data_IF_231606664013
#
_entry.id   IF_231606664013
#
_cell.length_a   1.000
_cell.length_b   1.000
_cell.length_c   1.000
_cell.angle_alpha   90.00
_cell.angle_beta   90.00
_cell.angle_gamma   90.00
#
_symmetry.space_group_name_H-M   'P 1'
#
loop_
_entity.id
_entity.type
_entity.pdbx_description
1 polymer ?
#
# COMPACT_ATOMS: atom_id res chain seq x y z
N UNK A 1 9.05 4.35 -3.37
CA UNK A 1 7.71 5.61 -3.07
C UNK A 1 7.17 5.40 -1.86
N UNK A 2 7.23 4.68 -0.87
CA UNK A 2 7.44 4.92 0.56
C UNK A 2 8.75 5.31 0.85
N UNK A 3 9.91 4.97 0.75
CA UNK A 3 11.30 5.86 1.04
C UNK A 3 11.52 6.87 0.37
N UNK A 4 11.12 7.25 -0.64
CA UNK A 4 10.92 8.46 -1.33
C UNK A 4 9.89 9.83 -0.56
N UNK A 5 8.85 9.62 -0.06
CA UNK A 5 8.26 10.39 0.88
C UNK A 5 8.60 11.20 2.36
N UNK A 6 9.42 9.30 2.96
CA UNK A 6 9.92 9.59 3.87
C UNK A 6 11.33 10.74 3.91
N UNK A 7 12.36 10.37 2.68
CA UNK A 7 13.25 11.54 2.17
C UNK A 7 12.93 12.99 2.27
N UNK A 8 11.50 12.97 1.69
CA UNK A 8 11.09 14.53 1.17
C UNK A 8 10.38 15.48 2.99
N UNK A 9 10.27 14.40 3.71
CA UNK A 9 9.86 14.79 5.04
C UNK A 9 10.82 15.01 5.75
N UNK A 10 11.84 13.81 5.87
CA UNK A 10 13.11 14.43 6.28
C UNK A 10 13.86 15.72 6.44
N UNK A 11 13.86 15.75 5.11
CA UNK A 11 14.26 17.38 4.22
C UNK A 11 13.50 18.33 4.72
N UNK A 12 12.57 18.22 4.74
CA UNK A 12 11.37 19.30 5.05
C UNK A 12 11.66 19.45 6.68
N UNK A 13 11.90 18.26 7.71
CA UNK A 13 11.71 18.20 8.88
C UNK A 13 13.10 19.43 9.57
N UNK A 14 14.55 19.10 8.67
CA UNK A 14 15.72 19.51 9.22
C UNK A 14 16.03 20.25 8.69
N UNK A 15 15.51 21.19 7.07
CA UNK A 15 15.11 22.33 6.94
C UNK A 15 14.86 23.15 8.04
N UNK A 16 13.45 22.96 8.24
CA UNK A 16 12.51 23.77 9.35
C UNK A 16 13.76 23.86 10.69
N UNK A 17 14.28 22.82 11.57
CA UNK A 17 14.80 23.07 12.19
C UNK A 17 16.31 23.92 12.57
N UNK A 18 16.60 23.43 11.36
CA UNK A 18 18.09 24.47 10.91
C UNK A 18 18.05 26.22 10.74
N UNK A 19 16.92 26.14 9.73
CA UNK A 19 16.13 27.63 9.60
C UNK A 19 15.86 28.22 10.74
N UNK A 20 15.05 27.68 12.05
CA UNK A 20 14.29 28.77 13.41
C UNK A 20 16.05 28.54 13.75
N UNK A 21 17.40 27.51 14.14
CA UNK A 21 18.30 27.87 14.52
C UNK A 21 19.62 28.72 13.88
N UNK A 22 18.98 29.03 12.77
CA UNK A 22 19.99 29.89 11.97
C UNK A 22 19.16 31.59 12.44
N UNK A 23 17.62 32.01 12.35
CA UNK A 23 16.72 33.09 12.90
C UNK A 23 17.20 33.14 13.99
N UNK A 24 17.19 32.62 14.98
CA UNK A 24 17.41 32.30 16.59
C UNK A 24 18.77 33.22 16.68
N UNK A 25 20.09 32.86 15.53
CA UNK A 25 21.37 33.12 16.06
C UNK A 25 22.11 33.95 14.95
N UNK A 26 20.86 34.68 14.36
CA UNK A 26 21.23 35.86 13.28
C UNK A 26 22.55 36.87 13.92
N UNK A 27 22.21 37.40 15.19
CA UNK A 27 23.38 38.10 15.80
C UNK A 27 24.51 37.97 16.04
N UNK A 28 24.43 36.76 16.72
CA UNK A 28 26.38 35.89 16.25
C UNK A 28 26.47 35.77 15.31
N UNK A 29 26.06 35.32 13.86
CA UNK A 29 26.31 35.32 12.92
C UNK A 29 26.87 36.78 12.55
N UNK A 30 26.52 37.61 12.88
CA UNK A 30 26.33 38.91 12.43
C UNK A 30 27.43 39.16 13.24
N UNK A 31 27.94 39.14 14.41
CA UNK A 31 29.26 39.68 15.15
C UNK A 31 30.32 38.65 14.83
N UNK A 32 30.61 37.59 14.43
CA UNK A 32 31.52 36.65 13.58
C UNK A 32 31.86 36.72 12.60
N UNK A 33 31.04 37.72 11.80
CA UNK A 33 31.34 38.44 10.26
C UNK A 33 31.69 39.90 10.37
N UNK A 34 31.28 40.10 11.52
CA UNK A 34 32.47 41.66 12.04
C UNK A 34 34.02 41.53 12.22
N UNK A 35 34.24 40.30 13.27
CA UNK A 35 35.37 40.17 13.40
C UNK A 35 36.26 39.23 12.19
N UNK A 36 35.65 39.44 11.22
CA UNK A 36 36.17 38.85 10.24
C UNK A 36 36.27 37.53 9.40
N UNK A 37 34.69 36.68 10.03
CA UNK A 37 34.49 35.59 9.43
C UNK A 37 34.09 35.42 7.74
N UNK A 38 34.52 34.93 6.55
CA UNK A 38 34.64 34.80 5.61
C UNK A 38 33.28 34.24 5.51
N UNK A 39 32.00 34.17 4.09
CA UNK A 39 31.26 33.62 3.45
C UNK A 39 31.46 32.03 3.87
N UNK A 40 32.39 31.47 3.19
CA UNK A 40 32.72 29.98 3.26
C UNK A 40 32.75 29.35 4.91
N UNK A 41 33.05 29.98 6.03
CA UNK A 41 33.03 30.04 7.21
C UNK A 41 31.70 29.87 7.93
N UNK A 42 31.16 30.88 7.71
CA UNK A 42 29.54 30.93 7.87
C UNK A 42 28.70 29.40 7.23
N UNK A 43 29.18 29.01 5.89
CA UNK A 43 28.77 27.81 5.24
C UNK A 43 29.29 26.37 5.33
N UNK A 44 30.39 26.88 6.08
CA UNK A 44 31.12 25.55 7.42
C UNK A 44 30.30 25.16 8.91
N UNK A 45 30.40 26.23 8.77
CA UNK A 45 29.58 26.51 11.06
C UNK A 45 28.19 26.01 10.59
N UNK A 46 27.40 26.17 9.40
CA UNK A 46 25.83 25.64 9.68
C UNK A 46 25.80 24.04 8.91
N UNK A 47 26.61 23.99 8.40
CA UNK A 47 27.32 22.76 7.70
C UNK A 47 27.56 21.41 8.73
N UNK A 48 28.65 21.68 9.44
CA UNK A 48 29.18 21.14 11.11
C UNK A 48 27.94 21.08 11.37
N UNK A 49 27.63 21.66 12.11
CA UNK A 49 26.16 21.71 13.12
C UNK A 49 25.07 20.77 12.22
N UNK A 50 24.59 21.36 11.13
CA UNK A 50 23.63 19.85 10.81
C UNK A 50 24.15 18.34 10.27
N UNK A 51 25.57 18.21 10.17
CA UNK A 51 26.24 16.97 10.41
C UNK A 51 26.62 16.64 11.67
N UNK A 52 26.78 17.18 12.99
CA UNK A 52 26.91 16.96 14.38
C UNK A 52 25.49 16.15 14.74
N UNK A 53 24.35 17.00 14.07
CA UNK A 53 23.26 16.15 14.91
C UNK A 53 22.95 14.98 13.87
N UNK A 54 23.27 14.85 12.15
CA UNK A 54 23.29 14.20 11.68
C UNK A 54 24.22 12.94 11.64
N UNK A 55 25.24 12.92 12.21
CA UNK A 55 26.10 11.87 11.78
C UNK A 55 25.76 10.71 13.45
N UNK A 56 25.19 11.33 14.01
CA UNK A 56 24.99 10.45 15.43
C UNK A 56 23.80 9.26 15.41
N UNK A 57 22.81 10.24 14.89
CA UNK A 57 21.61 9.86 14.71
C UNK A 57 21.03 8.86 13.25
N UNK A 58 22.54 8.82 12.39
CA UNK A 58 22.50 8.13 10.68
C UNK A 58 23.71 6.31 11.95
N UNK A 59 23.64 6.56 13.04
CA UNK A 59 24.79 5.25 13.56
C UNK A 59 23.69 4.60 14.05
N UNK A 60 22.82 5.28 15.27
CA UNK A 60 22.27 5.18 15.89
C UNK A 60 20.93 4.59 15.01
N UNK A 61 20.49 4.80 14.11
CA UNK A 61 19.55 4.79 12.87
C UNK A 61 20.03 3.28 12.61
N UNK A 62 20.82 2.97 11.96
CA UNK A 62 21.39 1.80 11.26
C UNK A 62 21.79 0.69 12.49
N UNK A 63 22.21 1.20 14.12
CA UNK A 63 22.19 -0.06 14.54
C UNK A 63 20.76 -0.54 14.92
N UNK A 64 19.82 0.17 15.46
CA UNK A 64 18.31 -0.09 15.79
C UNK A 64 17.88 -0.96 14.46
N UNK A 65 17.91 -0.41 13.07
CA UNK A 65 17.70 -1.34 11.99
C UNK A 65 17.97 -2.36 11.93
N UNK A 66 19.14 -2.84 11.79
CA UNK A 66 19.46 -4.34 11.85
C UNK A 66 19.42 -5.05 13.29
N UNK A 67 19.38 -4.35 14.27
CA UNK A 67 18.20 -5.15 15.78
C UNK A 67 17.14 -5.17 15.37
N UNK A 68 16.04 -4.39 14.78
CA UNK A 68 14.87 -4.61 14.51
C UNK A 68 14.62 -6.05 13.12
N UNK A 69 15.52 -5.72 12.84
CA UNK A 69 15.39 -6.71 11.29
C UNK A 69 16.08 -8.10 11.97
N UNK A 70 16.66 -8.21 12.79
CA UNK A 70 16.75 -9.73 13.52
C UNK A 70 16.15 -10.17 14.36
N UNK A 71 15.10 -9.01 15.00
CA UNK A 71 13.73 -9.68 16.12
C UNK A 71 13.09 -9.74 15.18
N UNK A 72 12.30 -9.44 13.77
CA UNK A 72 11.72 -9.20 13.02
C UNK A 72 11.95 -11.03 12.39
N UNK A 73 13.06 -11.28 11.48
CA UNK A 73 13.66 -12.37 10.85
C UNK A 73 13.66 -13.33 12.21
N UNK A 74 13.54 -13.02 13.42
CA UNK A 74 13.96 -14.33 14.22
C UNK A 74 12.20 -14.89 14.50
N UNK A 75 11.27 -13.73 14.71
CA UNK A 75 9.70 -14.21 14.57
C UNK A 75 9.40 -14.63 13.13
N UNK A 76 10.04 -14.48 12.39
CA UNK A 76 9.57 -15.01 10.65
C UNK A 76 9.78 -16.53 10.73
N UNK A 77 11.10 -16.62 11.45
CA UNK A 77 11.90 -17.89 10.71
C UNK A 77 11.14 -18.82 12.35
N UNK A 78 10.65 -18.81 12.82
CA UNK A 78 9.15 -19.44 13.95
C UNK A 78 8.28 -19.81 13.15
N UNK A 79 8.00 -19.13 11.96
CA UNK A 79 6.80 -19.15 11.56
C UNK A 79 6.79 -20.31 9.61
N UNK A 80 7.76 -19.36 9.59
CA UNK A 80 8.05 -20.02 7.86
C UNK A 80 8.91 -21.36 8.01
N UNK A 81 9.66 -21.43 9.10
CA UNK A 81 10.34 -22.66 9.63
C UNK A 81 11.95 -22.55 8.32
N UNK A 82 12.16 -21.61 7.77
CA UNK A 82 13.18 -21.45 6.57
C UNK A 82 14.14 -20.63 7.53
N UNK A 83 15.53 -20.56 7.35
CA UNK A 83 16.94 -19.93 7.60
C UNK A 83 16.72 -18.70 6.65
N UNK A 84 16.63 -17.49 7.55
CA UNK A 84 17.02 -16.39 6.83
C UNK A 84 17.63 -15.77 7.32
N UNK A 85 18.73 -15.47 6.11
CA UNK A 85 19.72 -14.20 6.45
C UNK A 85 19.71 -13.24 7.49
N UNK A 86 20.79 -13.72 8.81
CA UNK A 86 20.61 -12.28 9.66
C UNK A 86 20.85 -10.76 9.39
N UNK A 87 21.49 -10.88 8.75
CA UNK A 87 22.18 -9.30 8.57
C UNK A 87 21.28 -8.84 7.06
N UNK A 88 21.14 -7.50 7.30
CA UNK A 88 20.61 -6.82 6.25
C UNK A 88 21.35 -6.45 4.83
N UNK A 89 21.26 -6.57 4.14
CA UNK A 89 21.31 -6.57 2.16
C UNK A 89 22.95 -5.39 2.58
N UNK A 90 24.03 -5.60 1.97
CA UNK A 90 25.13 -4.62 1.66
C UNK A 90 24.52 -3.39 0.86
N UNK A 91 23.73 -3.81 -0.11
CA UNK A 91 22.73 -2.47 -1.19
C UNK A 91 22.16 -1.67 0.28
N UNK A 92 21.35 -2.29 1.47
CA UNK A 92 20.35 -1.55 2.26
C UNK A 92 21.14 -0.52 2.61
N UNK A 93 22.25 -0.56 3.38
CA UNK A 93 23.51 0.00 3.91
C UNK A 93 24.35 0.86 3.74
N UNK A 94 24.54 0.95 1.98
CA UNK A 94 24.73 1.98 1.09
C UNK A 94 23.74 2.40 0.66
N UNK A 95 22.12 2.71 0.24
CA UNK A 95 21.45 3.07 0.06
C UNK A 95 20.95 4.25 1.52
N UNK A 96 20.88 3.36 3.02
CA UNK A 96 20.82 4.38 3.79
C UNK A 96 21.89 5.49 4.17
N UNK A 97 23.05 4.85 4.10
CA UNK A 97 24.07 5.73 3.85
C UNK A 97 24.29 7.01 3.38
N UNK A 98 24.12 6.79 1.72
CA UNK A 98 24.26 7.78 1.22
C UNK A 98 22.78 9.01 1.22
N UNK A 99 21.94 8.26 1.83
CA UNK A 99 20.63 9.12 2.30
C UNK A 99 20.92 10.05 3.73
N UNK A 100 21.35 9.22 4.33
CA UNK A 100 21.66 9.43 5.65
C UNK A 100 22.51 10.85 5.95
N UNK A 101 23.44 10.52 4.96
CA UNK A 101 24.50 12.21 5.35
C UNK A 101 24.31 12.72 3.92
N UNK A 102 23.53 12.58 2.60
CA UNK A 102 22.84 13.31 1.57
C UNK A 102 21.85 14.26 1.76
N UNK A 103 20.88 13.90 2.73
CA UNK A 103 19.74 14.56 3.61
C UNK A 103 20.08 15.90 3.81
N UNK A 104 21.16 16.05 5.16
CA UNK A 104 21.48 17.10 5.82
C UNK A 104 22.13 18.28 4.64
N UNK A 105 23.08 17.55 3.85
CA UNK A 105 23.63 18.41 3.07
C UNK A 105 22.36 19.10 2.45
N UNK A 106 21.19 18.74 1.42
CA UNK A 106 20.46 18.82 0.87
C UNK A 106 19.36 20.22 1.60
N UNK A 107 19.31 19.72 2.51
CA UNK A 107 18.40 20.21 3.53
C UNK A 107 18.90 22.02 3.74
N UNK A 108 20.06 21.49 3.94
CA UNK A 108 21.05 22.46 4.75
C UNK A 108 21.04 23.94 3.23
N UNK A 109 21.12 23.74 2.21
CA UNK A 109 21.05 24.70 0.88
C UNK A 109 20.38 26.14 1.19
N UNK A 110 18.98 25.88 1.51
CA UNK A 110 18.01 26.99 1.89
C UNK A 110 18.79 28.13 3.07
N UNK A 111 18.95 27.16 4.12
CA UNK A 111 19.47 28.02 5.59
C UNK A 111 20.56 28.85 5.15
N UNK A 112 21.60 28.07 4.51
CA UNK A 112 22.68 29.02 4.06
C UNK A 112 22.51 30.13 3.14
N UNK A 113 21.88 29.61 2.22
CA UNK A 113 22.12 30.58 1.40
C UNK A 113 20.62 32.09 1.76
N UNK A 114 20.10 31.53 3.30
CA UNK A 114 19.57 32.62 4.46
C UNK A 114 20.50 33.08 4.69
N UNK A 115 21.25 32.71 5.64
CA UNK A 115 22.04 32.83 6.52
C UNK A 115 23.33 34.06 5.45
N UNK A 116 23.88 33.76 4.29
CA UNK A 116 24.37 34.12 3.49
C UNK A 116 24.31 35.57 2.98
N UNK A 117 22.53 35.80 2.52
CA UNK A 117 21.88 36.92 2.05
C UNK A 117 22.03 38.04 3.45
N UNK A 118 21.85 37.49 4.38
CA UNK A 118 21.26 38.84 5.48
C UNK A 118 22.48 39.71 5.47
N UNK A 119 21.78 40.62 5.50
CA UNK A 119 22.84 42.24 5.95
C UNK A 119 23.50 42.19 7.05
N UNK A 120 24.91 42.99 7.46
CA UNK A 120 25.61 42.75 8.45
C UNK A 120 24.66 43.74 9.39
N UNK A 121 24.32 44.87 8.14
CA UNK A 121 23.64 46.25 9.69
C UNK A 121 22.29 45.36 10.20
N UNK A 122 21.79 45.03 9.08
CA UNK A 122 20.27 44.35 9.75
C UNK A 122 19.91 43.29 11.00
N UNK A 123 21.32 42.77 10.81
CA UNK A 123 21.95 41.26 11.51
C UNK A 123 22.62 41.99 12.93
N UNK A 124 22.83 43.28 13.12
CA UNK A 124 23.21 43.32 14.79
C UNK A 124 22.52 44.56 15.01
N UNK A 125 21.41 44.76 14.15
CA UNK A 125 20.49 45.88 14.80
C UNK A 125 19.93 45.17 15.58
N UNK A 126 20.08 45.28 16.84
CA UNK A 126 19.14 45.05 18.24
C UNK A 126 17.98 45.87 18.88
N UNK A 127 17.80 47.14 17.85
CA UNK A 127 17.15 48.22 18.44
C UNK A 127 15.77 48.49 17.72
N UNK A 128 15.88 47.80 16.31
CA UNK A 128 14.38 48.00 15.36
C UNK A 128 14.27 46.12 15.34
N UNK A 129 12.69 46.11 15.69
CA UNK A 129 12.03 45.25 15.16
C UNK A 129 12.89 44.29 13.80
N UNK A 130 13.17 43.08 13.93
CA UNK A 130 13.18 42.12 12.87
C UNK A 130 12.07 42.11 12.22
N UNK A 131 10.82 42.28 12.34
CA UNK A 131 9.37 42.32 11.97
C UNK A 131 9.53 43.87 11.21
N UNK A 132 9.94 44.10 10.24
CA UNK A 132 8.87 45.07 9.03
C UNK A 132 7.83 44.68 9.09
N UNK A 133 7.50 45.73 9.30
CA UNK A 133 5.88 45.81 9.78
C UNK A 133 5.56 46.66 7.97
N UNK A 134 6.17 47.28 7.66
CA UNK A 134 5.55 47.89 6.42
C UNK A 134 6.67 47.34 5.20
N UNK A 135 6.46 46.51 4.14
CA UNK A 135 7.60 46.22 3.29
C UNK A 135 7.44 46.92 2.15
N UNK A 136 8.31 47.59 1.92
CA UNK A 136 8.37 48.60 0.75
C UNK A 136 9.33 47.99 -0.68
N UNK A 137 8.12 47.72 -1.26
CA UNK A 137 8.60 46.89 -2.56
C UNK A 137 9.02 47.99 -3.77
N UNK A 138 10.10 48.28 -3.71
CA UNK A 138 10.59 49.54 -4.79
C UNK A 138 10.67 48.77 -6.27
N UNK A 139 9.65 48.64 -7.01
CA UNK A 139 9.63 48.19 -8.28
C UNK A 139 10.33 49.06 -8.94
N UNK A 140 11.77 49.15 -9.70
CA UNK A 140 12.21 49.11 -11.05
C UNK A 140 11.56 48.76 -12.29
N UNK A 141 11.04 50.11 -12.85
CA UNK A 141 10.43 49.38 -14.36
C UNK A 141 11.32 48.69 -15.44
N UNK A 142 12.93 48.88 -15.23
CA UNK A 142 13.51 47.96 -15.94
C UNK A 142 13.92 46.99 -16.07
N UNK A 143 13.56 46.31 -14.93
CA UNK A 143 13.16 44.83 -15.21
C UNK A 143 11.81 44.15 -15.64
N UNK A 144 11.34 43.52 -16.62
CA UNK A 144 10.43 42.46 -16.54
C UNK A 144 10.89 41.38 -16.01
N UNK A 145 10.91 41.71 -14.64
CA UNK A 145 10.91 40.18 -13.95
C UNK A 145 10.03 39.07 -14.07
N UNK A 146 10.72 38.11 -14.20
CA UNK A 146 9.44 36.87 -14.83
C UNK A 146 8.77 36.62 -13.35
N UNK A 147 7.74 36.71 -13.16
CA UNK A 147 7.16 35.84 -12.20
C UNK A 147 7.39 34.74 -12.05
N UNK A 148 8.31 34.36 -11.87
CA UNK A 148 9.14 32.68 -11.52
C UNK A 148 7.72 31.94 -10.42
N UNK A 149 7.09 32.14 -9.50
CA UNK A 149 5.73 31.65 -8.81
C UNK A 149 4.65 30.99 -9.69
N UNK A 150 4.51 31.71 -11.10
CA UNK A 150 3.36 31.82 -12.02
C UNK A 150 3.75 30.80 -12.61
N UNK A 151 5.19 30.97 -13.28
CA UNK A 151 5.78 29.69 -14.38
C UNK A 151 6.09 28.53 -13.88
N UNK A 152 6.51 28.32 -12.42
CA UNK A 152 6.66 27.19 -11.95
C UNK A 152 5.24 26.71 -11.52
N UNK A 153 4.22 27.65 -10.94
CA UNK A 153 2.88 26.75 -10.78
C UNK A 153 2.41 26.28 -12.58
N UNK A 154 2.10 26.96 -13.52
CA UNK A 154 1.86 26.99 -14.82
C UNK A 154 2.44 25.39 -15.71
N UNK A 155 3.96 25.08 -15.05
CA UNK A 155 4.98 24.07 -15.46
C UNK A 155 4.24 22.69 -14.92
N UNK A 156 4.24 22.92 -13.36
CA UNK A 156 3.35 21.96 -12.79
C UNK A 156 2.31 21.43 -13.34
N UNK A 157 1.24 22.55 -12.84
CA UNK A 157 -0.23 22.18 -14.07
C UNK A 157 -0.14 21.13 -15.34
N UNK A 158 0.47 21.88 -16.32
CA UNK A 158 1.03 21.16 -17.42
C UNK A 158 1.53 19.63 -17.24
N UNK A 159 2.39 19.51 -16.16
CA UNK A 159 3.00 17.77 -15.85
C UNK A 159 1.89 17.42 -15.07
N UNK A 160 1.25 17.56 -14.29
CA UNK A 160 -0.09 16.90 -13.54
C UNK A 160 -1.12 16.39 -14.80
N UNK A 161 -1.58 17.42 -15.69
CA UNK A 161 -1.97 16.95 -16.70
C UNK A 161 -1.78 16.44 -17.59
N UNK A 162 -0.43 16.25 -18.23
CA UNK A 162 -0.05 15.55 -18.39
C UNK A 162 0.08 13.60 -17.95
N UNK A 163 0.10 13.68 -16.65
CA UNK A 163 0.46 12.59 -16.12
C UNK A 163 -1.11 11.65 -15.94
N UNK A 164 -2.18 12.52 -15.72
CA UNK A 164 -3.29 12.43 -15.71
C UNK A 164 -3.55 11.71 -17.30
N UNK A 165 -3.81 12.81 -17.79
CA UNK A 165 -4.49 12.71 -19.07
C UNK A 165 -3.98 11.92 -20.13
N UNK A 166 -2.43 11.70 -20.42
CA UNK A 166 -1.52 10.69 -21.00
C UNK A 166 -1.24 9.25 -20.12
N UNK A 167 -0.46 9.30 -19.35
CA UNK A 167 0.09 8.69 -18.51
C UNK A 167 -0.87 7.63 -17.80
N UNK A 168 -2.11 7.81 -17.75
CA UNK A 168 -3.31 7.13 -16.83
C UNK A 168 -3.87 6.19 -17.64
N UNK A 169 -4.39 6.89 -19.16
CA UNK A 169 -4.65 5.69 -20.04
C UNK A 169 -3.84 5.06 -20.34
N UNK A 170 -2.96 5.20 -20.55
CA UNK A 170 -1.40 4.79 -21.25
C UNK A 170 -1.39 3.54 -20.22
N UNK A 171 -1.59 3.53 -18.83
CA UNK A 171 -1.21 2.59 -17.67
C UNK A 171 -2.24 1.51 -18.05
N UNK A 172 -3.39 2.13 -18.35
CA UNK A 172 -4.95 0.97 -18.22
C UNK A 172 -4.58 0.33 -19.76
N UNK A 173 -4.48 0.94 -21.06
CA UNK A 173 -3.96 0.52 -22.18
C UNK A 173 -3.27 -0.80 -22.36
N UNK A 174 -2.15 -0.52 -21.70
CA UNK A 174 -0.90 -1.60 -21.04
C UNK A 174 -0.86 -2.39 -20.56
N UNK A 175 -2.31 -2.54 -19.23
CA UNK A 175 -2.06 -3.14 -18.31
C UNK A 175 -1.06 -3.17 -17.83
N UNK A 176 -0.06 -2.11 -17.58
CA UNK A 176 1.21 -1.46 -16.69
C UNK A 176 0.86 -1.46 -15.33
N UNK A 177 0.51 -2.56 -14.39
CA UNK A 177 -0.03 -2.25 -13.32
C UNK A 177 1.32 -1.67 -12.18
N UNK A 178 2.84 -1.69 -12.38
CA UNK A 178 3.61 -0.55 -11.86
C UNK A 178 3.54 0.82 -12.41
N UNK A 179 3.22 1.11 -13.55
CA UNK A 179 2.65 1.87 -14.29
C UNK A 179 1.44 2.89 -13.36
N UNK A 180 0.21 2.15 -13.26
CA UNK A 180 -0.75 2.31 -12.39
C UNK A 180 -0.48 3.12 -11.19
N UNK A 181 0.35 2.04 -10.35
CA UNK A 181 0.59 2.29 -8.97
C UNK A 181 1.19 3.63 -8.79
N UNK A 182 2.58 3.53 -9.47
CA UNK A 182 3.47 4.57 -9.42
C UNK A 182 2.75 5.83 -9.80
N UNK A 183 2.32 5.84 -10.50
CA UNK A 183 1.14 7.01 -10.72
C UNK A 183 -0.34 7.52 -9.80
N UNK A 184 -1.12 6.22 -8.98
CA UNK A 184 -1.89 6.44 -7.86
C UNK A 184 -1.39 6.98 -6.91
N UNK A 185 -0.03 6.51 -6.44
CA UNK A 185 0.71 7.22 -5.41
C UNK A 185 1.72 8.34 -5.49
N UNK A 186 1.94 8.98 -6.58
CA UNK A 186 2.12 10.03 -7.35
C UNK A 186 1.55 11.04 -6.97
N UNK A 187 -0.03 10.71 -7.68
CA UNK A 187 -0.89 11.79 -7.43
C UNK A 187 -1.83 11.73 -5.98
N UNK A 188 -1.63 10.78 -5.49
CA UNK A 188 -2.16 11.01 -3.73
C UNK A 188 -0.97 11.58 -2.89
N UNK A 189 -0.02 11.66 -3.18
CA UNK A 189 1.38 12.88 -2.80
C UNK A 189 1.09 14.06 -2.93
N UNK A 190 0.90 14.17 -4.36
CA UNK A 190 0.36 15.45 -4.85
C UNK A 190 -0.82 16.30 -4.03
N UNK A 191 -2.10 15.34 -4.11
CA UNK A 191 -3.09 15.64 -3.32
C UNK A 191 -2.72 16.46 -1.51
N UNK A 192 -2.27 15.09 -1.04
CA UNK A 192 -1.73 15.40 0.14
C UNK A 192 -0.78 16.60 0.23
N UNK A 193 0.63 16.91 -0.41
CA UNK A 193 1.04 18.50 -0.67
C UNK A 193 -0.10 19.57 -0.95
N UNK A 194 -0.82 19.70 -2.05
CA UNK A 194 -1.80 20.45 -2.51
C UNK A 194 -3.04 21.13 -0.98
N UNK A 195 -3.54 19.74 -0.20
CA UNK A 195 -4.43 19.90 0.76
C UNK A 195 -3.64 20.95 2.14
N UNK A 196 -2.17 20.45 1.81
CA UNK A 196 -1.50 21.24 3.26
C UNK A 196 -1.33 22.85 2.89
N UNK A 197 -1.36 22.80 1.68
CA UNK A 197 -0.92 24.32 0.99
C UNK A 197 -2.41 24.86 0.87
N UNK A 198 -3.48 24.41 0.72
CA UNK A 198 -4.50 25.13 1.13
C UNK A 198 -5.23 24.96 2.51
N UNK A 199 -4.46 23.99 3.48
CA UNK A 199 -4.60 24.81 4.82
C UNK A 199 -3.90 25.92 5.17
N UNK A 200 -2.73 26.23 4.73
CA UNK A 200 -2.52 28.16 4.79
C UNK A 200 -2.97 29.02 4.61
N UNK A 201 -3.82 28.82 3.50
CA UNK A 201 -5.36 29.60 3.40
C UNK A 201 -6.39 29.90 4.74
N UNK A 202 -6.63 28.80 5.47
CA UNK A 202 -7.50 28.48 6.03
C UNK A 202 -6.60 29.17 7.56
N UNK A 203 -5.25 29.65 7.96
CA UNK A 203 -4.67 29.95 8.79
C UNK A 203 -5.43 31.33 8.96
N UNK A 204 -5.32 32.00 8.34
CA UNK A 204 -5.78 33.72 9.01
C UNK A 204 -7.42 33.30 9.71
N UNK A 205 -8.32 32.16 9.07
CA UNK A 205 -9.78 31.94 9.85
C UNK A 205 -9.48 31.42 10.90
N UNK A 206 -8.52 30.54 11.18
CA UNK A 206 -8.02 30.06 12.35
C UNK A 206 -7.69 30.95 13.60
N UNK A 207 -6.69 32.09 12.88
CA UNK A 207 -6.30 32.85 13.66
C UNK A 207 -7.31 33.85 14.66
N UNK A 208 -8.21 34.04 13.44
CA UNK A 208 -9.57 34.60 13.98
C UNK A 208 -10.24 33.89 14.83
N UNK A 209 -10.25 32.66 14.55
CA UNK A 209 -11.46 31.59 15.42
C UNK A 209 -11.04 31.66 16.81
N UNK A 210 -9.47 30.99 16.65
CA UNK A 210 -8.50 31.13 18.08
C UNK A 210 -8.65 32.01 18.96
N UNK A 211 -8.12 33.33 18.52
CA UNK A 211 -8.32 34.60 19.30
C UNK A 211 -9.41 35.05 19.76
N UNK A 212 -10.67 34.76 19.11
CA UNK A 212 -12.34 34.64 18.95
C UNK A 212 -12.63 33.88 20.61
N UNK A 213 -12.59 32.64 20.66
CA UNK A 213 -12.92 31.40 21.59
C UNK A 213 -11.86 31.66 22.55
N UNK A 214 -10.48 32.20 22.77
CA UNK A 214 -10.01 32.44 23.90
C UNK A 214 -9.72 33.46 24.53
N UNK A 215 -10.13 34.57 23.92
CA UNK A 215 -9.94 36.21 24.44
C UNK A 215 -11.31 36.83 23.59
N UNK A 216 -12.60 35.92 23.83
CA UNK A 216 -14.06 36.92 23.96
C UNK A 216 -14.07 37.53 25.24
N UNK A 217 -13.70 36.84 26.25
CA UNK A 217 -13.50 37.74 27.84
C UNK A 217 -12.96 38.99 28.08
N UNK A 218 -11.51 38.79 27.50
CA UNK A 218 -10.66 40.07 27.67
C UNK A 218 -10.58 40.85 27.18
N UNK A 219 -10.04 41.87 27.26
CA UNK A 219 -9.95 43.00 27.31
C UNK A 219 -9.54 43.39 25.87
N UNK A 220 -10.40 44.25 24.40
CA UNK A 220 -10.66 44.51 23.40
C UNK A 220 -8.52 44.93 22.90
N UNK A 221 -8.02 45.28 23.61
CA UNK A 221 -7.26 45.84 23.47
C UNK A 221 -6.02 44.55 23.56
N UNK A 222 -6.35 43.74 24.10
CA UNK A 222 -5.38 42.69 24.32
C UNK A 222 -5.71 41.56 23.33
N UNK A 223 -6.64 41.48 22.84
CA UNK A 223 -7.41 40.91 21.68
C UNK A 223 -6.49 41.61 19.98
N UNK A 224 -6.21 42.92 20.12
CA UNK A 224 -6.08 43.88 19.29
C UNK A 224 -4.53 43.66 19.35
N UNK A 225 -3.58 42.96 20.49
CA UNK A 225 -2.43 43.10 20.36
C UNK A 225 -2.20 41.45 20.13
N UNK A 226 -2.72 40.88 20.25
CA UNK A 226 -2.73 39.44 19.99
C UNK A 226 -2.32 39.05 18.62
N UNK A 227 -3.48 39.78 17.95
CA UNK A 227 -4.07 39.54 16.84
C UNK A 227 -3.05 40.48 15.32
N UNK A 228 -2.24 41.48 16.61
CA UNK A 228 -1.49 42.23 15.37
C UNK A 228 0.00 41.42 15.70
N UNK A 229 0.40 40.63 16.70
CA UNK A 229 1.70 40.00 17.03
C UNK A 229 1.51 38.35 16.03
N UNK A 230 0.36 37.84 15.85
CA UNK A 230 -0.08 36.96 15.05
C UNK A 230 0.32 37.54 12.87
N UNK A 231 -0.03 38.57 13.20
CA UNK A 231 0.22 38.77 11.51
C UNK A 231 1.69 39.42 11.46
N UNK A 232 2.11 39.91 12.58
CA UNK A 232 3.51 40.20 12.41
C UNK A 232 4.57 38.89 12.24
N UNK A 233 4.34 37.92 12.82
CA UNK A 233 5.14 37.04 12.34
C UNK A 233 4.23 35.58 11.80
N UNK A 234 3.15 36.18 10.86
CA UNK A 234 2.86 34.98 9.88
C UNK A 234 3.99 34.11 9.15
N UNK A 235 5.18 35.31 8.28
CA UNK A 235 5.90 34.01 7.39
C UNK A 235 6.40 33.38 8.47
N UNK A 236 6.76 33.04 9.84
CA UNK A 236 7.16 32.57 10.69
C UNK A 236 6.63 31.13 10.87
N UNK A 237 5.60 31.82 11.33
CA UNK A 237 4.32 30.48 11.65
C UNK A 237 3.53 29.95 10.53
N UNK A 238 3.82 30.50 9.30
CA UNK A 238 3.52 29.38 8.29
C UNK A 238 4.63 28.53 8.01
N UNK A 239 6.06 28.86 8.22
CA UNK A 239 6.98 27.84 7.95
C UNK A 239 6.49 26.68 9.14
N UNK A 240 6.41 26.79 10.25
CA UNK A 240 6.20 26.17 11.78
C UNK A 240 4.85 24.95 11.31
N UNK A 241 3.73 25.81 10.46
CA UNK A 241 2.51 24.99 10.42
C UNK A 241 2.68 24.28 9.07
N UNK A 242 3.26 24.14 8.35
CA UNK A 242 3.78 23.78 7.16
C UNK A 242 4.54 22.07 7.84
N UNK A 243 5.50 22.50 8.53
CA UNK A 243 6.42 21.39 9.07
C UNK A 243 5.13 20.86 9.75
N UNK A 244 4.67 21.49 10.84
CA UNK A 244 3.61 20.19 11.67
C UNK A 244 2.53 20.22 10.74
N UNK A 245 2.24 20.43 9.94
CA UNK A 245 0.98 19.48 9.14
C UNK A 245 1.74 18.13 8.20
N UNK A 246 2.78 18.71 7.77
CA UNK A 246 3.39 17.68 6.67
C UNK A 246 3.85 16.11 7.53
N UNK A 247 3.93 16.56 9.06
CA UNK A 247 4.47 15.56 9.86
C UNK A 247 3.13 14.55 10.24
N UNK A 248 2.13 15.34 10.95
CA UNK A 248 1.13 14.99 11.14
C UNK A 248 0.48 13.87 9.70
N UNK A 249 0.35 14.88 8.91
CA UNK A 249 -0.57 14.39 7.47
C UNK A 249 0.12 12.43 6.85
N UNK A 250 1.50 12.95 7.09
CA UNK A 250 2.01 11.53 6.84
C UNK A 250 2.28 10.29 7.92
N UNK A 251 2.14 10.71 9.41
CA UNK A 251 1.49 9.61 10.22
C UNK A 251 0.72 9.19 10.29
N UNK A 252 -0.67 10.23 9.60
CA UNK A 252 -2.12 9.76 9.61
C UNK A 252 -1.85 8.61 8.34
N UNK A 253 -1.76 9.07 7.23
CA UNK A 253 -1.56 8.86 6.28
C UNK A 253 -0.98 6.92 6.56
N UNK A 254 0.22 6.90 6.91
CA UNK A 254 0.65 5.75 7.18
C UNK A 254 0.21 4.39 8.01
N UNK A 255 -0.58 5.43 9.05
CA UNK A 255 -1.71 4.58 9.72
C UNK A 255 -2.55 4.20 9.28
N UNK A 256 -4.04 4.81 8.49
CA UNK A 256 -4.57 4.65 7.44
C UNK A 256 -4.05 3.95 6.48
N UNK A 257 -3.28 3.31 5.83
CA UNK A 257 -2.77 2.81 5.03
C UNK A 257 -2.30 1.34 5.20
N UNK A 258 -1.51 1.04 6.55
CA UNK A 258 -1.44 0.31 7.72
C UNK A 258 -2.27 -0.83 7.70
N UNK A 259 -3.40 -0.06 8.11
CA UNK A 259 -5.09 -0.52 9.00
C UNK A 259 -5.92 -1.01 7.59
N UNK A 260 -5.86 -0.85 6.61
CA UNK A 260 -6.16 -1.07 5.31
C UNK A 260 -5.46 -2.27 4.94
N UNK A 261 -4.03 -2.36 4.76
CA UNK A 261 -3.23 -3.37 4.63
C UNK A 261 -3.74 -4.93 4.96
N UNK A 262 -3.45 -4.34 6.82
CA UNK A 262 -4.04 -5.21 7.45
C UNK A 262 -5.53 -5.99 7.73
N UNK A 263 -6.59 -4.88 6.99
CA UNK A 263 -7.94 -5.27 7.34
C UNK A 263 -8.05 -5.94 5.96
N UNK A 264 -7.44 -5.87 4.45
CA UNK A 264 -7.33 -6.85 3.36
C UNK A 264 -6.92 -8.02 3.72
N UNK A 265 -5.52 -7.69 3.96
CA UNK A 265 -4.67 -8.91 4.24
C UNK A 265 -5.84 -10.05 5.67
N UNK A 266 -6.37 -9.59 6.45
CA UNK A 266 -7.49 -10.70 7.32
C UNK A 266 -8.11 -10.59 6.45
N UNK A 267 -8.57 -10.29 5.80
CA UNK A 267 -10.19 -10.18 4.48
C UNK A 267 -9.62 -11.85 3.84
N UNK A 268 -8.14 -11.28 3.21
CA UNK A 268 -7.70 -12.59 1.98
C UNK A 268 -7.61 -13.79 3.09
N UNK A 269 -7.11 -13.85 4.43
CA UNK A 269 -6.78 -14.91 5.26
C UNK A 269 -8.79 -15.50 5.18
N UNK A 270 -9.30 -14.73 5.55
CA UNK A 270 -10.54 -15.26 5.83
C UNK A 270 -11.28 -15.95 5.05
N UNK A 271 -11.35 -15.53 3.89
CA UNK A 271 -11.31 -16.03 2.49
C UNK A 271 -10.57 -17.26 2.36
N UNK A 272 -9.55 -17.13 2.41
CA UNK A 272 -8.61 -18.57 2.04
C UNK A 272 -9.18 -19.70 3.27
N UNK A 273 -9.28 -19.24 3.98
CA UNK A 273 -9.78 -20.41 5.11
C UNK A 273 -11.36 -20.56 5.09
N UNK A 274 -12.10 -20.08 4.67
CA UNK A 274 -13.33 -19.81 4.65
C UNK A 274 -14.27 -20.02 5.78
N UNK A 275 -13.39 -20.67 7.08
CA UNK A 275 -14.07 -20.75 8.29
C UNK A 275 -13.40 -20.28 9.53
N UNK A 276 -13.72 -20.06 10.56
CA UNK A 276 -12.75 -20.44 11.74
C UNK A 276 -12.04 -20.99 12.16
N UNK A 277 -12.30 -22.75 11.62
CA UNK A 277 -11.12 -23.56 11.92
C UNK A 277 -10.74 -24.86 11.00
N UNK A 278 -9.56 -24.57 10.85
CA UNK A 278 -9.69 -25.52 9.45
C UNK A 278 -8.53 -26.47 9.80
N UNK A 279 -8.85 -27.70 9.53
CA UNK A 279 -7.41 -28.71 9.88
C UNK A 279 -6.95 -29.07 8.31
N UNK A 280 -5.48 -28.61 8.36
CA UNK A 280 -4.78 -28.67 7.19
C UNK A 280 -3.84 -30.11 7.81
N UNK A 281 -3.63 -31.30 7.26
CA UNK A 281 -2.59 -32.34 7.27
C UNK A 281 -1.59 -31.95 6.63
N UNK A 282 -0.18 -31.82 6.95
CA UNK A 282 1.03 -31.43 6.42
C UNK A 282 1.31 -31.68 4.82
N UNK A 283 2.37 -32.84 4.72
CA UNK A 283 2.95 -32.93 3.39
C UNK A 283 2.07 -34.43 3.10
N UNK A 284 2.16 -35.34 3.89
CA UNK A 284 1.50 -36.60 3.99
C UNK A 284 -0.07 -36.57 3.34
N UNK A 285 -0.94 -37.93 2.65
CA UNK A 285 -1.87 -38.23 2.41
C UNK A 285 -2.44 -38.59 3.78
N UNK A 286 -3.70 -37.95 4.56
CA UNK A 286 -4.21 -38.64 5.79
C UNK A 286 -5.24 -39.81 5.57
N UNK A 287 -4.40 -40.79 5.93
CA UNK A 287 -5.34 -42.41 5.97
C UNK A 287 -6.45 -42.45 6.24
N UNK A 288 -7.56 -43.07 5.53
CA UNK A 288 -9.01 -43.30 5.13
C UNK A 288 -9.23 -43.27 6.80
N UNK A 289 -8.47 -43.97 8.03
CA UNK A 289 -8.92 -44.36 9.20
C UNK A 289 -8.57 -43.43 9.73
N UNK A 290 -7.79 -42.41 10.04
CA UNK A 290 -7.87 -41.03 10.98
C UNK A 290 -9.07 -40.55 10.13
N UNK A 291 -9.00 -40.33 8.80
CA UNK A 291 -10.38 -38.95 8.26
C UNK A 291 -11.50 -39.96 9.04
N UNK A 292 -12.14 -41.24 9.07
CA UNK A 292 -13.32 -41.73 9.49
C UNK A 292 -13.06 -41.17 11.45
N UNK A 293 -12.12 -41.65 11.86
CA UNK A 293 -11.36 -40.73 13.68
C UNK A 293 -12.19 -39.39 13.68
N UNK A 294 -11.47 -38.76 12.77
CA UNK A 294 -12.03 -37.18 13.35
C UNK A 294 -12.87 -37.15 12.65
N UNK A 295 -14.00 -37.69 11.42
CA UNK A 295 -15.25 -37.83 11.57
C UNK A 295 -16.21 -37.72 12.56
N UNK A 296 -15.38 -39.34 13.40
CA UNK A 296 -16.22 -39.52 14.72
C UNK A 296 -15.97 -38.49 15.76
N UNK A 297 -15.08 -37.68 15.96
CA UNK A 297 -15.05 -36.87 17.10
C UNK A 297 -15.87 -35.54 16.50
N UNK A 298 -15.43 -35.22 15.58
CA UNK A 298 -16.57 -34.21 14.89
C UNK A 298 -18.39 -33.92 15.78
N UNK A 299 -18.31 -35.28 14.87
CA UNK A 299 -19.69 -35.16 15.30
C UNK A 299 -20.16 -35.99 16.98
N UNK A 300 -18.82 -36.50 17.77
CA UNK A 300 -19.35 -36.55 19.10
C UNK A 300 -19.48 -35.47 20.00
N UNK A 301 -18.43 -33.80 19.34
CA UNK A 301 -18.12 -32.98 19.73
C UNK A 301 -19.42 -31.59 20.03
N UNK A 302 -20.30 -31.12 20.86
CA UNK A 302 -20.97 -30.36 20.62
C UNK A 302 -20.95 -28.82 20.25
N UNK A 303 -19.63 -28.90 20.62
CA UNK A 303 -18.86 -27.64 19.59
C UNK A 303 -18.74 -27.21 18.37
N UNK A 304 -19.05 -28.42 17.04
CA UNK A 304 -18.94 -28.50 16.03
C UNK A 304 -20.16 -28.63 15.56
N UNK A 305 -21.03 -27.65 14.83
CA UNK A 305 -21.92 -27.35 14.19
C UNK A 305 -22.47 -28.61 12.89
N UNK A 306 -21.26 -28.24 12.21
CA UNK A 306 -21.07 -29.06 10.80
C UNK A 306 -19.32 -29.11 10.33
N UNK A 307 -19.40 -29.96 9.37
CA UNK A 307 -18.10 -30.13 9.00
C UNK A 307 -17.99 -30.28 7.50
N UNK A 308 -16.97 -30.19 6.85
CA UNK A 308 -16.88 -30.42 4.92
C UNK A 308 -15.31 -30.64 4.90
N UNK A 309 -15.49 -31.30 4.06
CA UNK A 309 -14.05 -31.82 3.15
C UNK A 309 -13.67 -31.54 1.75
N UNK A 310 -12.08 -30.99 1.66
CA UNK A 310 -12.09 -30.60 0.51
C UNK A 310 -10.49 -31.18 0.10
N UNK A 311 -10.95 -32.14 -1.48
CA UNK A 311 -10.04 -33.00 -1.58
C UNK A 311 -8.42 -32.05 -1.93
N UNK A 312 -7.47 -32.64 -1.46
CA UNK A 312 -6.04 -32.39 -2.62
C UNK A 312 -5.73 -31.96 -3.72
N UNK A 313 -5.18 -31.14 -4.20
CA UNK A 313 -5.32 -30.62 -5.64
C UNK A 313 -5.05 -31.89 -6.71
N UNK A 314 -6.09 -31.68 -7.82
CA UNK A 314 -5.57 -33.47 -8.44
C UNK A 314 -4.08 -32.53 -9.21
N UNK A 315 -3.93 -31.20 -9.34
CA UNK A 315 -2.35 -31.14 -10.28
C UNK A 315 -1.25 -30.81 -9.18
N UNK A 316 -1.23 -32.15 -8.15
CA UNK A 316 0.34 -32.37 -7.27
C UNK A 316 1.02 -33.24 -8.25
N UNK A 317 2.33 -33.11 -7.79
CA UNK A 317 3.35 -33.78 -8.36
C UNK A 317 3.58 -33.52 -9.84
N UNK A 318 3.46 -34.72 -10.65
CA UNK A 318 3.84 -35.19 -12.12
C UNK A 318 2.65 -34.59 -12.79
N UNK A 319 1.19 -34.17 -11.67
CA UNK A 319 -0.15 -34.72 -12.74
C UNK A 319 -0.26 -33.18 -12.82
N UNK A 320 -1.02 -32.34 -14.01
CA UNK A 320 -1.65 -31.55 -14.65
C UNK A 320 -2.74 -31.26 -15.37
N UNK A 321 -3.53 -30.18 -14.59
CA UNK A 321 -5.59 -30.58 -15.51
C UNK A 321 -5.04 -28.75 -15.99
N UNK A 322 -5.26 -29.04 -17.16
CA UNK A 322 -5.88 -27.93 -18.44
C UNK A 322 -7.45 -27.77 -18.36
N UNK A 323 -7.63 -26.61 -18.88
CA UNK A 323 -9.35 -26.48 -19.12
C UNK A 323 -8.96 -25.31 -20.67
N UNK A 324 -10.04 -26.21 -21.23
CA UNK A 324 -9.77 -25.82 -22.92
C UNK A 324 -11.37 -25.69 -23.28
N UNK A 325 -11.03 -24.47 -24.44
CA UNK A 325 -12.69 -24.61 -25.63
C UNK A 325 -12.58 -26.24 -26.06
N UNK A 326 -13.94 -26.36 -26.82
CA UNK A 326 -14.06 -27.56 -27.34
C UNK A 326 -13.09 -27.67 -28.70
N UNK A 327 -12.86 -26.85 -29.70
CA UNK A 327 -12.03 -26.69 -30.85
C UNK A 327 -10.49 -26.15 -29.87
N UNK A 328 -10.70 -26.44 -28.73
CA UNK A 328 -9.32 -26.35 -28.43
C UNK A 328 -7.87 -25.20 -28.20
N UNK A 329 -8.51 -23.96 -28.94
CA UNK A 329 -8.02 -23.02 -29.66
C UNK A 329 -7.49 -21.67 -28.15
N UNK A 330 -8.25 -22.14 -26.97
CA UNK A 330 -8.04 -21.53 -26.23
C UNK A 330 -7.61 -22.64 -24.72
N UNK A 331 -6.46 -22.47 -23.96
CA UNK A 331 -5.97 -23.19 -22.72
C UNK A 331 -5.72 -22.66 -21.54
N UNK A 332 -6.32 -22.70 -20.64
CA UNK A 332 -5.67 -22.53 -18.81
C UNK A 332 -5.24 -23.70 -18.31
N UNK A 333 -4.13 -23.38 -17.21
CA UNK A 333 -4.66 -24.02 -16.77
C UNK A 333 -4.69 -23.76 -15.29
N UNK A 334 -5.24 -24.85 -14.61
CA UNK A 334 -6.39 -24.82 -13.77
C UNK A 334 -6.43 -26.10 -12.39
N UNK A 335 -6.77 -25.70 -11.25
CA UNK A 335 -6.72 -26.73 -9.80
C UNK A 335 -8.05 -27.00 -9.60
N UNK A 336 -8.57 -28.37 -9.95
CA UNK A 336 -9.23 -29.54 -9.57
C UNK A 336 -9.52 -29.82 -7.97
N UNK A 337 -10.55 -29.07 -7.63
CA UNK A 337 -10.38 -29.74 -6.32
C UNK A 337 -11.94 -30.24 -6.21
N UNK A 338 -12.32 -31.52 -5.05
CA UNK A 338 -13.09 -32.21 -4.74
C UNK A 338 -13.78 -31.49 -3.65
N UNK A 339 -15.47 -31.83 -3.40
CA UNK A 339 -16.11 -30.92 -1.99
C UNK A 339 -17.11 -31.63 -2.00
N UNK A 340 -17.42 -31.51 -0.56
CA UNK A 340 -18.23 -32.09 -0.09
C UNK A 340 -19.86 -31.53 -0.66
N UNK A 341 -21.19 -32.33 -0.03
CA UNK A 341 -22.39 -31.58 -0.41
C UNK A 341 -22.99 -30.64 0.03
N UNK A 342 -22.18 -30.64 0.95
CA UNK A 342 -22.54 -29.51 2.24
C UNK A 342 -21.72 -28.45 2.53
N UNK A 343 -20.72 -28.22 1.77
CA UNK A 343 -19.22 -26.99 1.76
C UNK A 343 -19.73 -26.15 1.86
N UNK A 344 -21.12 -25.18 1.31
CA UNK A 344 -21.34 -24.04 1.62
C UNK A 344 -22.23 -23.54 2.54
N UNK A 345 -22.59 -24.73 3.05
CA UNK A 345 -23.39 -24.35 4.33
C UNK A 345 -22.48 -24.12 5.77
N UNK A 346 -21.30 -24.64 5.82
CA UNK A 346 -20.14 -24.73 6.49
C UNK A 346 -18.93 -23.79 6.49
N UNK A 347 -18.90 -23.36 5.42
CA UNK A 347 -18.29 -22.36 5.18
C UNK A 347 -18.95 -20.69 5.26
N UNK A 348 -17.97 -19.71 5.62
CA UNK A 348 -18.98 -18.41 5.44
C UNK A 348 -19.19 -17.93 4.16
N UNK A 349 -20.76 -17.83 4.45
CA UNK A 349 -21.69 -17.30 3.09
C UNK A 349 -21.15 -15.75 2.98
N UNK A 350 -20.23 -14.83 3.39
CA UNK A 350 -19.88 -13.34 3.17
C UNK A 350 -18.96 -13.81 1.92
N UNK A 351 -18.44 -14.72 1.83
CA UNK A 351 -17.21 -14.83 0.48
C UNK A 351 -17.68 -15.44 -0.56
N UNK A 352 -18.89 -16.00 -0.65
CA UNK A 352 -19.72 -16.61 -1.40
C UNK A 352 -20.29 -15.48 -2.85
N UNK A 353 -19.92 -15.22 -3.60
CA UNK A 353 -20.52 -14.21 -4.67
C UNK A 353 -20.66 -14.84 -5.81
N UNK A 354 -21.57 -15.75 -6.12
CA UNK A 354 -22.82 -15.91 -7.43
C UNK A 354 -23.22 -15.08 -8.42
N UNK A 355 -22.37 -15.01 -9.82
CA UNK A 355 -22.87 -14.60 -10.86
C UNK A 355 -24.33 -15.11 -11.49
N UNK A 356 -24.01 -16.35 -11.84
CA UNK A 356 -24.81 -17.16 -12.99
C UNK A 356 -24.76 -18.60 -12.02
N UNK A 357 -26.63 -18.38 -12.42
CA UNK A 357 -26.94 -19.89 -11.45
C UNK A 357 -28.14 -20.22 -11.81
N UNK A 358 -28.09 -21.67 -11.74
CA UNK A 358 -29.72 -22.12 -12.00
C UNK A 358 -30.90 -22.17 -10.80
N UNK A 359 -31.09 -21.42 -10.62
CA UNK A 359 -31.86 -20.82 -9.19
C UNK A 359 -32.84 -21.98 -8.97
N UNK A 360 -33.46 -22.37 -9.88
CA UNK A 360 -34.48 -23.50 -9.92
C UNK A 360 -34.39 -24.67 -9.36
N UNK A 361 -33.54 -24.68 -9.02
CA UNK A 361 -33.24 -26.31 -8.09
C UNK A 361 -33.17 -25.56 -6.55
N UNK A 362 -33.85 -26.38 -5.34
CA UNK A 362 -33.72 -26.02 -4.17
C UNK A 362 -32.42 -26.53 -3.32
N UNK A 363 -31.51 -26.78 -3.93
CA UNK A 363 -30.63 -27.41 -3.46
C UNK A 363 -29.33 -26.21 -3.20
N UNK A 364 -28.43 -26.09 -2.27
CA UNK A 364 -27.40 -25.70 -2.17
C UNK A 364 -26.25 -25.64 -3.96
N UNK A 365 -25.53 -24.77 -3.63
CA UNK A 365 -24.63 -25.01 -4.61
C UNK A 365 -23.32 -26.30 -4.97
N UNK A 366 -23.17 -26.88 -3.45
CA UNK A 366 -22.13 -27.93 -3.40
C UNK A 366 -23.28 -29.16 -4.05
N UNK A 367 -24.38 -29.11 -2.93
CA UNK A 367 -25.59 -30.39 -3.50
C UNK A 367 -25.51 -30.37 -5.17
N UNK A 368 -25.81 -29.22 -5.53
CA UNK A 368 -26.25 -29.51 -7.17
C UNK A 368 -25.13 -30.29 -7.54
N UNK A 369 -23.41 -29.96 -7.48
CA UNK A 369 -22.67 -30.71 -7.96
C UNK A 369 -22.55 -31.72 -7.41
N UNK A 370 -23.84 -32.62 -7.04
CA UNK A 370 -24.18 -34.32 -6.66
C UNK A 370 -25.07 -34.61 -7.76
N UNK A 371 -26.10 -33.78 -8.22
CA UNK A 371 -27.02 -34.17 -8.76
C UNK A 371 -26.49 -35.16 -10.19
N UNK A 372 -27.43 -35.84 -11.10
CA UNK A 372 -26.63 -36.45 -12.30
C UNK A 372 -26.39 -35.35 -13.46
N UNK A 373 -26.66 -33.75 -13.81
CA UNK A 373 -26.20 -33.07 -14.16
C UNK A 373 -24.90 -32.63 -13.35
N UNK A 374 -24.62 -32.58 -12.51
CA UNK A 374 -23.59 -32.14 -11.17
C UNK A 374 -22.54 -33.25 -11.50
N UNK A 375 -22.41 -34.09 -11.39
CA UNK A 375 -21.72 -35.16 -11.48
C UNK A 375 -20.75 -35.13 -12.99
N UNK A 376 -21.20 -34.32 -13.88
CA UNK A 376 -20.49 -33.96 -15.68
C UNK A 376 -20.17 -32.32 -15.17
N UNK A 377 -20.38 -31.76 -14.31
CA UNK A 377 -20.50 -30.03 -14.36
C UNK A 377 -19.41 -29.49 -13.37
N UNK A 378 -18.83 -28.52 -14.07
CA UNK A 378 -17.62 -27.47 -13.09
C UNK A 378 -18.12 -26.29 -12.67
N UNK A 379 -18.25 -26.31 -11.56
CA UNK A 379 -17.89 -24.65 -10.49
C UNK A 379 -16.76 -23.79 -11.05
N UNK A 380 -17.09 -22.68 -11.98
CA UNK A 380 -16.38 -22.19 -12.13
C UNK A 380 -16.03 -20.84 -12.03
N UNK A 381 -15.22 -20.40 -12.17
CA UNK A 381 -14.88 -18.41 -12.07
C UNK A 381 -15.10 -17.89 -13.24
N UNK A 382 -16.07 -16.44 -13.14
CA UNK A 382 -15.92 -16.12 -14.16
C UNK A 382 -15.32 -15.45 -14.78
N UNK A 383 -13.71 -15.35 -14.49
CA UNK A 383 -13.11 -15.43 -15.37
C UNK A 383 -13.53 -16.57 -16.88
N UNK A 384 -13.27 -17.19 -16.64
CA UNK A 384 -13.09 -18.56 -17.26
C UNK A 384 -14.10 -18.36 -17.84
N UNK A 385 -15.74 -17.82 -18.02
CA UNK A 385 -17.11 -17.14 -18.78
C UNK A 385 -16.70 -16.20 -19.82
N UNK A 386 -15.96 -15.19 -19.18
CA UNK A 386 -15.15 -14.16 -19.88
C UNK A 386 -14.03 -14.87 -20.81
N UNK A 387 -13.19 -15.31 -20.29
CA UNK A 387 -11.84 -15.77 -21.25
C UNK A 387 -12.92 -16.82 -22.39
N UNK A 388 -13.43 -17.62 -21.98
CA UNK A 388 -13.55 -18.80 -23.31
C UNK A 388 -14.84 -18.29 -23.53
N UNK A 389 -15.55 -17.36 -23.50
CA UNK A 389 -16.82 -16.32 -24.40
C UNK A 389 -17.79 -17.49 -23.89
N UNK A 390 -17.98 -18.61 -22.61
CA UNK A 390 -18.76 -18.87 -22.29
C UNK A 390 -20.10 -17.81 -22.09
N UNK A 391 -21.35 -18.27 -22.48
CA UNK A 391 -23.10 -16.97 -22.69
C UNK A 391 -23.90 -18.61 -21.82
N UNK A 392 -23.58 -19.58 -21.52
CA UNK A 392 -24.77 -20.16 -21.28
C UNK A 392 -24.19 -21.80 -20.17
N UNK A 393 -24.76 -21.90 -19.25
CA UNK A 393 -24.04 -23.22 -18.42
C UNK A 393 -24.40 -24.20 -19.05
N UNK A 394 -24.76 -24.45 -20.21
CA UNK A 394 -25.01 -25.32 -21.76
C UNK A 394 -23.89 -25.49 -22.54
N UNK A 395 -22.76 -24.38 -22.18
CA UNK A 395 -21.86 -24.53 -22.79
C UNK A 395 -20.85 -25.08 -22.70
N UNK A 396 -20.42 -26.33 -23.79
CA UNK A 396 -19.41 -27.45 -22.90
C UNK A 396 -17.89 -27.11 -23.08
N UNK A 397 -17.18 -27.73 -21.80
CA UNK A 397 -15.92 -26.90 -22.11
C UNK A 397 -14.51 -28.61 -21.83
N UNK A 398 -13.81 -28.38 -22.01
CA UNK A 398 -12.72 -30.11 -22.41
C UNK A 398 -11.34 -29.72 -20.99
N UNK A 399 -11.93 -30.24 -20.30
CA UNK A 399 -11.04 -30.43 -19.06
C UNK A 399 -9.82 -31.86 -19.28
N UNK A 400 -8.61 -31.19 -20.21
CA UNK A 400 -7.46 -32.04 -20.11
C UNK A 400 -6.96 -32.21 -18.94
N UNK A 401 -6.42 -33.25 -19.07
CA UNK A 401 -5.91 -34.66 -17.37
C UNK A 401 -4.61 -34.95 -18.48
N UNK A 402 -3.45 -34.36 -17.08
CA UNK A 402 -2.36 -34.91 -17.57
C UNK A 402 -1.76 -35.60 -16.70
N UNK A 403 -1.70 -36.77 -16.99
CA UNK A 403 -1.11 -38.07 -16.12
C UNK A 403 0.36 -38.07 -16.11
N UNK A 404 0.96 -38.80 -15.61
CA UNK A 404 2.76 -39.19 -16.04
C UNK A 404 2.49 -39.58 -16.97
N UNK A 405 2.22 -40.78 -17.89
CA UNK A 405 2.10 -41.24 -19.21
C UNK A 405 0.91 -41.03 -19.69
N UNK A 406 0.03 -40.69 -19.36
CA UNK A 406 -1.18 -40.64 -20.21
C UNK A 406 -2.22 -39.44 -20.07
N UNK A 407 -2.63 -38.94 -21.50
CA UNK A 407 -3.28 -37.85 -21.14
C UNK A 407 -5.42 -37.90 -21.27
N UNK A 408 -6.12 -37.86 -20.84
CA UNK A 408 -7.57 -38.10 -20.82
C UNK A 408 -7.82 -36.43 -21.16
N UNK A 409 -8.98 -36.46 -21.70
CA UNK A 409 -10.08 -35.28 -22.22
C UNK A 409 -11.43 -35.51 -21.71
N UNK A 410 -12.14 -34.89 -20.62
CA UNK A 410 -13.44 -35.23 -20.74
C UNK A 410 -14.13 -33.81 -20.48
N UNK A 411 -15.19 -34.06 -21.30
CA UNK A 411 -16.28 -32.86 -21.65
C UNK A 411 -16.85 -32.99 -20.96
N UNK A 412 -17.43 -31.71 -20.28
CA UNK A 412 -18.07 -30.78 -18.92
C UNK A 412 -18.56 -29.80 -18.88
N UNK A 413 -19.71 -29.89 -18.32
CA UNK A 413 -20.27 -28.18 -18.69
C UNK A 413 -20.30 -27.50 -17.29
N UNK A 414 -20.65 -26.03 -17.09
CA UNK A 414 -20.11 -24.88 -16.26
C UNK A 414 -21.61 -25.47 -15.47
N UNK A 415 -21.62 -25.47 -14.17
CA UNK A 415 -23.06 -25.74 -13.12
C UNK A 415 -23.19 -24.11 -12.91
N UNK A 416 -22.24 -23.44 -12.58
CA UNK A 416 -22.16 -22.25 -11.75
C UNK A 416 -20.62 -20.98 -11.99
N UNK A 417 -21.02 -20.29 -12.40
CA UNK A 417 -20.26 -18.97 -12.22
C UNK A 417 -19.98 -18.29 -11.16
N UNK A 418 -18.80 -18.38 -10.39
CA UNK A 418 -18.53 -17.64 -8.92
C UNK A 418 -17.78 -16.34 -9.64
N UNK A 419 -18.03 -15.42 -8.97
CA UNK A 419 -17.50 -14.09 -8.88
C UNK A 419 -16.04 -13.97 -7.50
N UNK A 420 -16.33 -14.75 -6.22
CA UNK A 420 -15.79 -15.28 -5.28
C UNK A 420 -16.36 -16.96 -4.66
N UNK A 421 -15.09 -17.20 -4.04
CA UNK A 421 -15.95 -18.53 -3.07
C UNK A 421 -14.96 -18.62 -1.66
N UNK A 422 -15.77 -19.22 -0.36
CA UNK A 422 -14.72 -19.28 0.05
C UNK A 422 -13.35 -20.77 0.08
N UNK A 423 -12.63 -20.87 0.63
CA UNK A 423 -11.35 -21.77 0.53
C UNK A 423 -10.78 -21.19 -1.18
N UNK A 424 -12.08 -21.39 -2.54
CA UNK A 424 -11.62 -21.57 -3.55
C UNK A 424 -11.09 -19.99 -4.31
N UNK A 425 -10.03 -20.87 -5.07
CA UNK A 425 -9.50 -19.16 -5.30
C UNK A 425 -10.19 -18.58 -6.81
N UNK A 426 -11.41 -17.86 -6.61
CA UNK A 426 -11.86 -17.64 -7.66
C UNK A 426 -12.29 -15.60 -7.35
N UNK A 427 -11.74 -14.90 -8.40
CA UNK A 427 -11.86 -13.27 -8.38
C UNK A 427 -12.22 -13.45 -9.89
N UNK A 428 -12.58 -12.12 -10.19
CA UNK A 428 -13.76 -11.31 -11.44
C UNK A 428 -13.09 -10.89 -11.72
N UNK A 429 -11.69 -10.04 -11.26
CA UNK A 429 -10.65 -9.51 -11.64
C UNK A 429 -9.15 -10.35 -10.94
N UNK A 430 -8.58 -11.24 -11.39
CA UNK A 430 -7.60 -12.34 -10.67
C UNK A 430 -6.22 -11.58 -11.52
N UNK A 431 -5.48 -11.68 -10.46
CA UNK A 431 -3.94 -11.33 -10.58
C UNK A 431 -3.34 -12.33 -11.34
N UNK A 432 -3.92 -14.15 -11.03
CA UNK A 432 -3.42 -14.55 -11.46
C UNK A 432 -4.45 -15.71 -12.29
N UNK A 433 -3.87 -15.87 -13.59
CA UNK A 433 -5.14 -16.88 -14.45
C UNK A 433 -4.94 -18.41 -14.10
N UNK A 434 -4.40 -18.65 -13.11
CA UNK A 434 -4.62 -20.28 -12.76
C UNK A 434 -5.59 -19.70 -11.45
N UNK A 435 -6.93 -20.33 -11.79
CA UNK A 435 -8.06 -20.66 -10.77
C UNK A 435 -8.60 -21.63 -10.41
N UNK A 436 -9.35 -22.42 -9.28
CA UNK A 436 -9.32 -23.56 -8.78
C UNK A 436 -10.82 -23.47 -9.90
N UNK A 437 -11.17 -24.85 -9.59
CA UNK A 437 -12.56 -25.56 -10.20
C UNK A 437 -12.92 -26.78 -9.36
N UNK A 438 -14.45 -26.29 -9.05
CA UNK A 438 -14.82 -27.14 -8.17
C UNK A 438 -15.81 -28.52 -8.76
N UNK A 439 -15.36 -30.09 -8.30
CA UNK A 439 -16.37 -30.82 -8.91
C UNK A 439 -16.61 -31.34 -7.31
N UNK A 440 -17.65 -32.07 -7.43
CA UNK A 440 -18.07 -33.22 -6.55
C UNK A 440 -16.89 -34.25 -6.27
N UNK A 441 -16.53 -34.59 -5.42
CA UNK A 441 -15.78 -36.11 -4.81
C UNK A 441 -16.03 -37.23 -5.09
N UNK A 442 -17.05 -37.39 -5.88
CA UNK A 442 -17.45 -38.71 -6.98
C UNK A 442 -16.74 -38.72 -8.18
N UNK A 443 -17.10 -36.99 -8.96
CA UNK A 443 -16.63 -37.16 -10.32
C UNK A 443 -14.99 -36.75 -9.94
N UNK A 444 -14.47 -35.63 -8.95
CA UNK A 444 -12.78 -36.49 -8.44
C UNK A 444 -12.48 -37.39 -8.40
N UNK A 445 -12.75 -38.51 -7.90
CA UNK A 445 -12.25 -40.02 -8.02
C UNK A 445 -12.25 -40.52 -9.34
N UNK A 446 -13.30 -40.26 -10.29
CA UNK A 446 -13.07 -40.53 -11.64
C UNK A 446 -12.14 -39.86 -12.19
N UNK A 447 -12.27 -38.29 -11.97
CA UNK A 447 -10.87 -37.65 -12.92
C UNK A 447 -9.78 -37.98 -12.45
N UNK A 448 -9.62 -38.56 -11.56
CA UNK A 448 -7.92 -38.80 -10.19
C UNK A 448 -7.55 -40.47 -11.23
N UNK A 449 -8.96 -41.10 -11.58
CA UNK A 449 -8.63 -42.51 -11.82
C UNK A 449 -8.14 -42.42 -13.27
N UNK A 450 -8.64 -41.79 -14.54
CA UNK A 450 -8.25 -41.19 -15.91
C UNK A 450 -7.10 -40.85 -15.79
N UNK A 451 -6.31 -39.78 -14.71
CA UNK A 451 -4.96 -39.62 -14.85
C UNK A 451 -3.71 -41.05 -14.34
N UNK A 452 -4.31 -41.92 -13.65
CA UNK A 452 -3.28 -42.82 -13.31
C UNK A 452 -3.60 -44.30 -14.21
N UNK A 453 -4.69 -43.99 -14.74
CA UNK A 453 -4.77 -45.18 -16.09
C UNK A 453 -5.43 -46.08 -15.39
N UNK A 454 -6.09 -46.41 -14.41
CA UNK A 454 -7.28 -47.57 -13.41
C UNK A 454 -8.34 -47.12 -13.77
N UNK A 455 -8.78 -48.56 -14.22
CA UNK A 455 -10.55 -48.29 -14.51
C UNK A 455 -11.02 -48.03 -13.22
#
# INVERSE_FOLDING_TARGET
>A
IVGTILTILSITLIYSLLMINIENRTFEIGVLRMIGMNRNHVMQLVLVQSYFYAIPAWLIGLGTAQVAFIVINSFLKGILLIELKKNLSASSYIIATILGLGIPALASILPIKNALNQNLQDALDTRHSKTKAVEFTIKRADALAIDWPMVTSGIFMVCVGFLIYYLFPLSLLTFNLFLLFYMFFGLLLCMLLGLILLALNLENFLEWITTFVFFWWENAAIRALTVKNLVAHRKRNRKTTIMYALSLAFVIWISVSFNLQISSFQYRVMQSYGTRMSVLHGSELISYRTAVALEKVAIASPIVEDFAWITRPLNEGRHSAKLATIGRYREYSVTVLGITPNLFSVLDDRFLMVNTDNRSVGLSLSEQAYTEIGSHSLLMGTTYMNAMNLRRLNDSVVLQLHGANVTRYRVMNPLVFLDSAPVMKFSKFPQQTRQHLGVSISSFVRLKADMLNRP
#
